data_IF_543851666043
#
_entry.id   IF_543851666043
#
_cell.length_a   1.000
_cell.length_b   1.000
_cell.length_c   1.000
_cell.angle_alpha   90.00
_cell.angle_beta   90.00
_cell.angle_gamma   90.00
#
_symmetry.space_group_name_H-M   'P 1'
#
loop_
_entity.id
_entity.type
_entity.pdbx_description
1 polymer ?
#
# COMPACT_ATOMS: atom_id res chain seq x y z
N UNK A 1 12.40 -22.71 5.02
CA UNK A 1 11.66 -21.88 4.52
C UNK A 1 10.51 -22.81 5.45
N UNK A 2 9.85 -22.23 6.48
CA UNK A 2 9.07 -22.21 7.76
C UNK A 2 8.12 -21.99 6.61
N UNK A 3 7.11 -22.97 6.05
CA UNK A 3 5.46 -22.07 6.27
C UNK A 3 4.84 -21.56 7.16
N UNK A 4 4.25 -20.74 6.88
CA UNK A 4 3.68 -19.55 7.60
C UNK A 4 2.02 -20.18 7.39
N UNK A 5 1.80 -21.04 8.17
CA UNK A 5 0.41 -21.53 8.78
C UNK A 5 -0.53 -20.01 7.86
N UNK A 6 -1.29 -20.86 7.62
CA UNK A 6 -2.76 -19.69 6.81
C UNK A 6 -2.89 -18.71 7.87
N UNK A 7 -3.27 -19.22 9.25
CA UNK A 7 -3.72 -18.80 10.53
C UNK A 7 -2.47 -17.34 10.88
N UNK A 8 -1.74 -17.82 10.47
CA UNK A 8 -0.28 -16.90 11.19
C UNK A 8 -0.59 -15.38 10.01
N UNK A 9 -0.40 -16.15 8.96
CA UNK A 9 -1.08 -14.87 8.13
C UNK A 9 -2.35 -13.68 8.36
N UNK A 10 -3.43 -15.16 8.69
CA UNK A 10 -4.64 -13.75 8.84
C UNK A 10 -4.17 -12.79 9.95
N UNK A 11 -3.51 -13.67 11.29
CA UNK A 11 -3.01 -12.64 12.30
C UNK A 11 -2.25 -11.85 11.77
N UNK A 12 -1.10 -12.03 11.04
CA UNK A 12 -0.50 -10.65 10.64
C UNK A 12 -1.15 -9.51 9.86
N UNK A 13 -2.19 -9.96 8.85
CA UNK A 13 -2.94 -9.10 8.66
C UNK A 13 -3.61 -8.38 9.01
N UNK A 14 -4.45 -8.56 10.37
CA UNK A 14 -5.38 -7.81 11.00
C UNK A 14 -4.13 -7.59 11.92
N UNK A 15 -2.55 -7.26 12.01
CA UNK A 15 -2.30 -6.71 13.01
C UNK A 15 -1.68 -5.68 11.90
N UNK A 16 -1.88 -5.76 10.80
CA UNK A 16 -1.18 -4.49 9.91
C UNK A 16 -2.61 -3.63 9.85
N UNK A 17 -3.92 -4.02 9.99
CA UNK A 17 -4.89 -3.26 9.85
C UNK A 17 -5.07 -2.30 11.06
N UNK A 18 -4.71 -2.89 12.20
CA UNK A 18 -5.13 -2.59 13.43
C UNK A 18 -4.21 -1.42 13.41
N UNK A 19 -2.77 -1.46 13.02
CA UNK A 19 -1.87 -0.33 13.27
C UNK A 19 -2.65 0.96 12.51
N UNK A 20 -2.82 0.43 10.52
CA UNK A 20 -3.27 1.16 10.29
C UNK A 20 -4.34 1.93 10.48
N UNK A 21 -5.22 1.55 11.27
CA UNK A 21 -6.93 1.86 11.80
C UNK A 21 -6.47 3.25 12.97
N UNK A 22 -5.14 2.58 13.92
CA UNK A 22 -4.18 3.74 14.76
C UNK A 22 -4.09 4.64 14.52
N UNK A 23 -2.74 4.69 13.11
CA UNK A 23 -2.38 5.49 12.92
C UNK A 23 -3.12 6.36 12.13
N UNK A 24 -4.37 6.30 11.74
CA UNK A 24 -5.51 6.92 10.96
C UNK A 24 -6.60 7.52 12.20
N UNK A 25 -6.61 6.90 13.44
CA UNK A 25 -7.46 7.25 14.48
C UNK A 25 -9.02 6.88 13.91
N UNK A 26 -8.77 5.80 13.80
CA UNK A 26 -10.78 5.12 13.58
C UNK A 26 -10.43 3.97 13.82
N UNK A 27 -11.19 3.69 14.54
CA UNK A 27 -11.74 1.90 15.11
C UNK A 27 -12.26 1.26 14.00
N UNK A 28 -12.30 1.25 12.66
CA UNK A 28 -12.68 0.65 11.55
C UNK A 28 -11.76 -0.23 10.80
N UNK A 29 -12.06 -1.24 10.69
CA UNK A 29 -11.12 -2.36 10.04
C UNK A 29 -11.69 -2.41 8.93
N UNK A 30 -12.86 -1.63 8.44
CA UNK A 30 -13.51 -2.28 6.92
C UNK A 30 -12.32 -0.97 5.93
N UNK A 31 -12.39 0.55 6.71
CA UNK A 31 -11.75 1.75 6.54
C UNK A 31 -10.13 1.24 6.49
N UNK A 32 -9.98 1.00 7.61
CA UNK A 32 -8.60 0.16 7.38
C UNK A 32 -8.32 -0.42 6.22
N UNK A 33 -8.55 -1.27 5.69
CA UNK A 33 -8.82 -2.65 4.75
C UNK A 33 -8.96 -1.65 3.41
N UNK A 34 -9.67 -0.94 3.38
CA UNK A 34 -9.59 -0.21 2.06
C UNK A 34 -8.70 1.11 2.02
N UNK A 35 -8.14 1.22 2.91
CA UNK A 35 -6.68 2.36 2.52
C UNK A 35 -5.77 1.36 2.41
N UNK A 36 -5.72 0.28 2.93
CA UNK A 36 -4.12 -0.75 3.11
C UNK A 36 -4.52 -1.24 1.41
N UNK A 37 -5.69 -1.87 0.46
CA UNK A 37 -5.83 -2.37 -0.29
C UNK A 37 -5.57 -0.69 -1.39
N UNK A 38 -5.98 0.81 -1.63
CA UNK A 38 -5.81 1.43 -2.45
C UNK A 38 -4.72 2.26 -2.71
N UNK A 39 -4.14 1.81 -1.03
CA UNK A 39 -2.38 2.25 -1.40
C UNK A 39 -1.71 1.36 -1.64
N UNK A 40 -1.56 0.12 -1.39
CA UNK A 40 -0.90 -0.86 -2.16
C UNK A 40 -1.72 -1.17 -3.72
N UNK A 41 -2.28 -1.20 -4.24
CA UNK A 41 -2.83 -0.91 -5.77
C UNK A 41 -2.37 0.32 -6.09
N UNK A 42 -2.15 1.47 -5.86
CA UNK A 42 -1.63 3.17 -6.20
C UNK A 42 0.01 2.59 -6.65
N UNK A 43 0.74 2.14 -5.07
CA UNK A 43 2.03 1.43 -5.17
C UNK A 43 2.27 0.57 -6.55
N UNK A 44 1.56 -0.61 -6.84
CA UNK A 44 2.11 -1.48 -7.59
C UNK A 44 1.73 -1.31 -9.03
N UNK A 45 0.50 -0.28 -9.24
CA UNK A 45 0.66 -0.03 -10.93
C UNK A 45 1.16 0.46 -11.33
N UNK A 46 2.41 1.59 -10.53
CA UNK A 46 3.64 2.61 -10.71
C UNK A 46 4.93 1.86 -11.01
N UNK A 47 4.95 0.40 -10.44
CA UNK A 47 6.23 -0.35 -10.51
C UNK A 47 6.37 -0.94 -11.93
N UNK A 48 7.87 -1.35 -12.13
CA UNK A 48 8.16 -2.15 -12.50
C UNK A 48 7.47 -3.71 -12.11
N UNK A 49 7.27 -4.40 -13.77
CA UNK A 49 6.67 -5.96 -13.18
C UNK A 49 8.06 -6.54 -12.34
N UNK A 50 8.91 -6.33 -12.52
CA UNK A 50 10.42 -6.75 -11.43
C UNK A 50 9.44 -6.69 -10.49
N UNK A 51 9.61 -5.05 -10.06
CA UNK A 51 9.50 -4.87 -8.39
C UNK A 51 8.34 -5.18 -8.03
N UNK A 52 7.50 -4.95 -8.60
CA UNK A 52 6.03 -5.91 -7.99
C UNK A 52 5.66 -6.80 -7.38
N UNK A 53 6.59 -8.09 -8.25
CA UNK A 53 7.01 -9.26 -7.97
C UNK A 53 8.00 -8.95 -6.39
N UNK A 54 8.89 -8.40 -6.83
CA UNK A 54 9.80 -8.51 -5.49
C UNK A 54 8.95 -7.78 -4.08
N UNK A 55 8.47 -6.55 -4.35
CA UNK A 55 7.74 -6.16 -3.40
C UNK A 55 6.58 -6.47 -2.56
N UNK A 56 5.98 -7.58 -3.66
CA UNK A 56 4.75 -8.45 -3.08
C UNK A 56 5.60 -9.85 -2.30
N UNK A 57 7.03 -10.01 -2.47
CA UNK A 57 7.63 -11.27 -1.80
C UNK A 57 7.40 -11.19 -0.25
N UNK A 58 7.90 -9.98 -0.09
CA UNK A 58 8.07 -9.44 1.03
C UNK A 58 6.53 -9.42 1.94
N UNK A 59 5.88 -9.36 1.59
CA UNK A 59 4.45 -9.23 2.24
C UNK A 59 4.03 -10.67 2.80
N UNK A 60 3.15 -10.77 4.15
CA UNK A 60 2.29 -11.51 4.72
C UNK A 60 1.47 -12.00 3.30
N UNK A 61 1.26 -13.75 3.50
CA UNK A 61 0.24 -14.10 2.20
C UNK A 61 -1.07 -13.67 1.96
N UNK A 62 -1.87 -13.20 2.81
CA UNK A 62 -2.69 -12.76 3.01
C UNK A 62 -3.37 -10.77 2.22
N UNK A 63 -1.93 -10.29 2.84
CA UNK A 63 -1.73 -8.72 2.32
C UNK A 63 -1.16 -9.19 0.54
N UNK A 64 -0.49 -9.86 0.74
CA UNK A 64 0.21 -10.30 -0.98
C UNK A 64 -1.19 -10.65 -1.54
N UNK A 65 -2.29 -11.21 -1.15
CA UNK A 65 -3.59 -12.07 -1.64
C UNK A 65 -4.03 -10.13 -2.39
N UNK A 66 -4.09 -9.08 -0.96
CA UNK A 66 -4.90 -7.99 -1.75
C UNK A 66 -4.19 -7.29 -2.72
N UNK A 67 -2.70 -6.84 -2.45
CA UNK A 67 -1.33 -6.54 -3.17
C UNK A 67 -1.87 -7.01 -4.66
N UNK A 68 -2.32 -7.98 -4.74
CA UNK A 68 -2.46 -8.58 -6.68
C UNK A 68 -3.88 -8.81 -6.70
N UNK A 69 -4.74 -8.58 -5.99
CA UNK A 69 -6.03 -8.36 -6.53
C UNK A 69 -6.43 -7.49 -7.63
N UNK A 70 -7.24 -8.07 -8.52
CA UNK A 70 -7.64 -7.41 -9.91
C UNK A 70 -6.40 -6.72 -10.92
N UNK A 71 -5.24 -7.37 -10.43
CA UNK A 71 -4.06 -6.49 -11.56
C UNK A 71 -4.34 -7.43 -12.88
N UNK A 72 -3.86 -6.04 -13.18
CA UNK A 72 -3.96 -6.73 -14.90
C UNK A 72 -2.82 -6.19 -15.79
N UNK A 73 -1.27 -6.28 -15.96
CA UNK A 73 -0.20 -5.44 -16.52
C UNK A 73 -0.27 -5.53 -17.89
N UNK A 74 -1.55 -5.14 -18.38
CA UNK A 74 -1.10 -4.63 -20.03
C UNK A 74 -0.74 -3.54 -20.20
N UNK A 75 0.47 -2.94 -21.24
CA UNK A 75 1.30 -1.75 -21.51
C UNK A 75 0.12 -0.93 -21.22
N UNK A 76 -0.71 -1.00 -22.28
CA UNK A 76 -1.55 0.18 -22.35
C UNK A 76 -2.37 0.43 -20.99
N UNK A 77 -2.68 -0.19 -19.75
CA UNK A 77 -3.08 -0.03 -18.54
C UNK A 77 -1.84 0.72 -17.71
N UNK A 78 -0.64 0.23 -17.46
CA UNK A 78 0.36 0.60 -16.69
C UNK A 78 0.91 1.65 -17.04
N UNK A 79 0.72 1.98 -18.69
CA UNK A 79 0.95 3.54 -18.97
C UNK A 79 -0.20 4.38 -17.92
N UNK A 80 -1.58 4.08 -18.47
CA UNK A 80 -2.25 5.00 -17.93
C UNK A 80 -2.53 5.26 -16.44
N UNK A 81 -1.83 3.83 -16.00
CA UNK A 81 -1.85 4.50 -14.37
C UNK A 81 -0.54 5.32 -13.68
N UNK A 82 0.80 5.28 -14.83
CA UNK A 82 2.08 6.12 -14.63
C UNK A 82 1.69 7.68 -14.75
N UNK A 83 0.44 7.54 -15.81
CA UNK A 83 0.49 9.28 -16.35
C UNK A 83 -0.67 9.80 -15.27
N UNK A 84 -1.83 8.74 -14.59
CA UNK A 84 -2.73 9.14 -13.11
C UNK A 84 -1.82 10.10 -12.22
N UNK A 85 -2.43 10.94 -11.86
CA UNK A 85 -2.09 11.58 -10.28
C UNK A 85 -2.34 10.06 -9.24
N UNK A 86 -1.57 10.40 -8.12
CA UNK A 86 -1.25 9.01 -7.58
C UNK A 86 -2.62 9.74 -6.35
N UNK A 87 -2.43 10.70 -6.37
CA UNK A 87 -3.78 11.20 -5.34
C UNK A 87 -5.04 11.17 -5.77
N UNK A 88 -5.07 11.07 -6.99
CA UNK A 88 -6.14 10.65 -7.77
C UNK A 88 -6.61 9.61 -7.81
N UNK A 89 -5.88 8.66 -8.48
CA UNK A 89 -5.91 7.17 -8.28
C UNK A 89 -6.45 6.31 -6.76
N UNK A 90 -5.80 7.10 -5.54
CA UNK A 90 -6.13 7.19 -4.32
C UNK A 90 -7.91 6.98 -4.20
N UNK A 91 -8.16 8.63 -4.26
CA UNK A 91 -9.45 8.89 -4.29
C UNK A 91 -10.35 8.20 -4.86
N UNK A 92 -10.21 7.96 -6.52
CA UNK A 92 -11.29 6.76 -6.90
C UNK A 92 -11.46 5.39 -6.19
N UNK A 93 -10.45 4.92 -5.38
CA UNK A 93 -10.42 3.85 -4.75
C UNK A 93 -11.05 4.13 -3.42
N UNK A 94 -10.88 5.14 -2.72
CA UNK A 94 -11.67 5.39 -1.54
C UNK A 94 -13.10 5.66 -1.88
N UNK A 95 -13.50 5.75 -2.98
CA UNK A 95 -14.55 6.44 -3.39
C UNK A 95 -16.13 5.27 -2.41
N UNK A 96 -16.95 6.65 -1.47
CA UNK A 96 -17.49 5.91 -0.73
C UNK A 96 -17.10 5.59 1.07
N UNK A 97 -15.81 5.79 1.02
CA UNK A 97 -15.65 6.08 2.49
C UNK A 97 -14.78 7.09 2.83
N UNK A 98 -16.03 8.08 3.39
CA UNK A 98 -16.04 9.44 3.76
C UNK A 98 -14.83 9.89 4.56
N UNK A 99 -14.74 9.08 5.68
CA UNK A 99 -13.45 8.83 6.77
C UNK A 99 -12.06 9.10 5.89
N UNK A 100 -11.71 8.57 4.58
CA UNK A 100 -10.88 8.49 4.07
C UNK A 100 -10.44 9.66 3.33
N UNK A 101 -10.99 10.64 3.14
CA UNK A 101 -11.21 11.38 2.38
C UNK A 101 -9.73 12.23 2.33
N UNK A 102 -8.78 12.70 3.47
CA UNK A 102 -7.41 12.73 2.96
C UNK A 102 -6.61 12.07 2.50
N UNK A 103 -6.61 11.58 0.92
CA UNK A 103 -5.62 10.67 0.65
C UNK A 103 -4.15 10.75 0.93
N UNK A 104 -3.55 11.96 1.25
CA UNK A 104 -2.95 12.01 1.75
C UNK A 104 -1.85 11.70 3.21
N UNK A 105 -3.42 11.94 3.97
CA UNK A 105 -2.96 11.20 5.60
C UNK A 105 -3.09 9.38 5.00
N UNK A 106 -3.78 9.33 4.42
CA UNK A 106 -4.44 7.64 4.42
C UNK A 106 -2.74 6.83 3.67
N UNK A 107 -2.24 7.23 2.53
CA UNK A 107 -1.44 6.79 1.71
C UNK A 107 -0.04 7.13 3.15
N UNK A 108 -0.05 7.99 3.76
CA UNK A 108 1.13 8.17 4.71
C UNK A 108 1.46 7.19 5.76
N UNK A 109 -0.32 6.74 6.72
CA UNK A 109 -0.72 6.55 7.14
C UNK A 109 -0.63 4.47 7.01
N UNK A 110 -0.44 4.19 5.90
CA UNK A 110 -0.25 2.67 5.03
C UNK A 110 1.17 2.46 5.17
N UNK A 111 1.80 3.54 4.35
CA UNK A 111 3.56 3.88 4.01
C UNK A 111 4.14 3.59 5.42
N UNK A 112 3.74 3.76 6.33
CA UNK A 112 4.78 3.65 7.66
C UNK A 112 4.35 2.87 8.37
N UNK A 113 3.77 1.52 7.69
CA UNK A 113 2.58 0.39 8.75
C UNK A 113 3.95 -0.76 7.86
N UNK A 114 3.63 -0.12 6.29
CA UNK A 114 4.99 -1.18 5.76
C UNK A 114 6.15 -1.05 5.92
N UNK A 115 6.70 0.62 6.20
CA UNK A 115 8.01 0.21 6.68
C UNK A 115 8.25 0.03 7.86
N UNK A 116 7.63 0.30 8.85
CA UNK A 116 7.66 -0.85 10.06
C UNK A 116 7.74 -2.17 10.13
N UNK A 117 6.95 -2.90 9.06
CA UNK A 117 7.02 -4.50 8.85
C UNK A 117 7.64 -4.97 8.27
N UNK A 118 8.57 -4.01 7.26
CA UNK A 118 9.49 -4.53 6.03
C UNK A 118 10.76 -4.24 6.61
N UNK A 119 11.99 -5.13 6.27
CA UNK A 119 12.95 -5.08 6.54
C UNK A 119 13.87 -3.78 6.87
N UNK A 120 14.59 -3.25 7.04
CA UNK A 120 15.24 -2.05 6.64
C UNK A 120 15.85 -1.96 5.02
N UNK A 121 15.70 -1.20 4.12
CA UNK A 121 16.22 -1.00 2.85
C UNK A 121 15.43 -2.23 1.94
N UNK A 122 14.84 -2.63 2.31
CA UNK A 122 13.96 -3.40 1.08
C UNK A 122 12.79 -2.50 0.14
N UNK A 123 12.59 -1.46 1.10
CA UNK A 123 12.01 -0.60 -0.03
C UNK A 123 12.52 0.10 -0.52
N UNK A 124 14.32 0.88 -0.85
CA UNK A 124 14.79 1.54 -0.77
C UNK A 124 14.90 1.45 -2.41
N UNK A 125 14.77 0.17 -3.48
CA UNK A 125 14.45 -0.01 -4.83
C UNK A 125 12.88 0.39 -5.34
N UNK A 126 12.01 -0.24 -3.85
CA UNK A 126 10.75 0.30 -4.36
C UNK A 126 10.56 2.07 -4.66
N UNK A 127 10.97 2.21 -3.56
CA UNK A 127 10.94 4.05 -3.36
C UNK A 127 11.35 4.65 -4.23
N UNK A 128 12.55 4.30 -4.96
CA UNK A 128 13.44 4.74 -6.30
C UNK A 128 13.23 4.81 -7.10
N UNK A 129 12.17 3.86 -7.70
CA UNK A 129 11.34 3.09 -8.71
C UNK A 129 9.97 4.28 -8.85
N UNK A 130 9.47 4.70 -7.90
CA UNK A 130 8.28 4.94 -8.59
C UNK A 130 8.39 6.69 -8.32
N UNK A 131 7.51 7.00 -9.71
CA UNK A 131 7.51 8.35 -10.23
C UNK A 131 7.49 9.39 -9.16
N UNK A 132 7.69 11.18 -9.55
CA UNK A 132 8.26 11.68 -8.51
C UNK A 132 7.39 12.09 -7.81
N UNK A 133 5.57 12.16 -7.67
CA UNK A 133 4.74 12.48 -7.25
C UNK A 133 4.60 11.18 -5.78
N UNK A 134 4.13 10.12 -6.39
CA UNK A 134 4.03 9.15 -5.62
C UNK A 134 5.59 8.97 -4.44
N UNK A 135 6.89 9.37 -4.88
CA UNK A 135 7.77 9.47 -4.36
C UNK A 135 7.92 10.58 -2.90
N UNK A 136 7.23 11.75 -3.74
CA UNK A 136 7.02 12.80 -2.50
C UNK A 136 5.65 12.72 -1.60
N UNK A 137 4.73 12.29 -2.08
CA UNK A 137 3.95 10.95 -0.36
C UNK A 137 4.93 10.66 0.43
N UNK A 138 5.22 9.52 -0.24
CA UNK A 138 6.14 8.37 0.68
C UNK A 138 7.07 9.45 1.34
N UNK A 139 7.58 10.75 1.07
CA UNK A 139 8.93 11.15 1.74
C UNK A 139 7.90 12.32 2.59
N UNK A 140 6.95 12.18 2.30
CA UNK A 140 5.85 13.32 3.20
C UNK A 140 4.96 12.56 4.65
N UNK A 141 5.21 11.27 4.28
CA UNK A 141 4.85 9.95 5.31
C UNK A 141 5.89 9.78 6.38
N UNK A 142 6.96 9.87 5.99
CA UNK A 142 8.54 9.90 6.45
C UNK A 142 8.46 10.72 7.40
N UNK A 143 8.21 12.14 6.97
CA UNK A 143 8.53 13.57 7.68
C UNK A 143 7.11 13.75 8.29
N UNK A 144 6.87 13.29 8.58
CA UNK A 144 5.05 13.84 9.66
C UNK A 144 5.54 12.86 10.44
N UNK A 145 5.25 13.53 11.66
CA UNK A 145 4.86 12.72 13.37
C UNK A 145 3.76 11.67 13.41
N UNK A 146 3.91 10.33 13.70
CA UNK A 146 2.88 9.17 13.93
C UNK A 146 1.98 10.01 15.34
#
# INVERSE_FOLDING_TARGET
MKAASLDTSVQRAHEWLHEIAGELGFDNERAAYAALRATLHAVRDRLPVGLVAHFGAEMPTIVRGVYYEGWHPSPERLRAAHNRDFAEALRAELAGHDELQDVGRVAGAVIRVIERRMAPGQLAHVIEALPRGARALWAAAQAAPG
#
